data_IF_925472070528
#
_entry.id   IF_925472070528
#
_cell.length_a   1.000
_cell.length_b   1.000
_cell.length_c   1.000
_cell.angle_alpha   90.00
_cell.angle_beta   90.00
_cell.angle_gamma   90.00
#
_symmetry.space_group_name_H-M   'P 1'
#
loop_
_entity.id
_entity.type
_entity.pdbx_description
1 polymer ?
#
# COMPACT_ATOMS: atom_id res chain seq x y z
N UNK A 1 1.02 -1.23 35.11
CA UNK A 1 1.79 -1.36 34.30
C UNK A 1 1.11 -2.60 33.00
N UNK A 2 0.01 -2.19 32.75
CA UNK A 2 -0.21 -3.35 31.56
C UNK A 2 0.10 -3.92 30.82
N UNK A 3 1.10 -4.46 30.59
CA UNK A 3 1.71 -4.78 29.23
C UNK A 3 0.35 -5.17 27.81
N UNK A 4 0.72 -4.55 26.78
CA UNK A 4 -0.58 -5.38 25.84
C UNK A 4 0.39 -6.31 25.71
N UNK A 5 -0.70 -7.85 25.62
CA UNK A 5 0.10 -9.24 25.58
C UNK A 5 -0.60 -9.38 23.82
N UNK A 6 -0.19 -9.80 23.04
CA UNK A 6 -0.46 -9.75 21.43
C UNK A 6 -0.09 -11.79 21.36
N UNK A 7 -1.01 -12.51 21.03
CA UNK A 7 -0.32 -13.51 20.87
C UNK A 7 0.12 -14.33 19.55
N UNK A 8 0.97 -15.30 20.18
CA UNK A 8 2.12 -15.52 18.80
C UNK A 8 0.95 -16.52 17.36
N UNK A 9 0.85 -16.39 15.96
CA UNK A 9 0.42 -17.14 15.82
C UNK A 9 1.21 -18.18 15.85
N UNK A 10 0.43 -19.87 15.95
CA UNK A 10 -0.92 -19.76 15.17
C UNK A 10 -2.15 -20.02 16.17
N UNK A 11 -1.69 -19.92 17.42
CA UNK A 11 -2.47 -20.15 18.61
C UNK A 11 -3.14 -18.80 19.55
N UNK A 12 -4.54 -18.60 18.91
CA UNK A 12 -5.43 -17.60 19.28
C UNK A 12 -5.84 -17.85 20.68
N UNK A 13 -5.64 -16.98 21.78
CA UNK A 13 -5.79 -17.35 23.03
C UNK A 13 -7.18 -16.48 23.51
N UNK A 14 -7.30 -16.86 24.70
CA UNK A 14 -8.64 -16.11 25.19
C UNK A 14 -7.60 -14.92 26.37
N UNK A 15 -6.16 -14.74 26.24
CA UNK A 15 -5.74 -13.65 27.18
C UNK A 15 -4.73 -12.55 26.01
N UNK A 16 -5.31 -12.26 25.07
CA UNK A 16 -4.40 -11.18 24.39
C UNK A 16 -5.18 -10.22 24.12
N UNK A 17 -4.66 -9.02 23.82
CA UNK A 17 -5.79 -8.05 23.46
C UNK A 17 -6.82 -7.93 22.13
N UNK A 18 -6.02 -8.57 21.18
CA UNK A 18 -6.55 -8.79 19.68
C UNK A 18 -7.69 -9.56 20.05
N UNK A 19 -7.25 -10.97 20.76
CA UNK A 19 -8.57 -11.83 20.97
C UNK A 19 -9.46 -11.43 21.43
N UNK A 20 -9.32 -10.62 22.40
CA UNK A 20 -9.99 -10.11 23.44
C UNK A 20 -11.22 -9.35 22.92
N UNK A 21 -10.77 -8.30 21.77
CA UNK A 21 -11.43 -7.44 20.64
C UNK A 21 -12.15 -7.82 19.39
N UNK A 22 -11.50 -8.83 18.65
CA UNK A 22 -11.80 -9.61 17.86
C UNK A 22 -12.09 -11.12 18.05
N UNK A 23 -11.85 -11.22 18.83
CA UNK A 23 -12.59 -12.91 19.01
C UNK A 23 -11.20 -13.77 18.95
N UNK A 24 -11.59 -14.96 19.09
CA UNK A 24 -10.92 -16.20 18.97
C UNK A 24 -11.84 -17.32 18.81
N UNK A 25 -11.16 -18.58 18.42
CA UNK A 25 -12.10 -19.95 18.96
C UNK A 25 -12.51 -19.92 19.96
N UNK A 26 -11.75 -19.43 21.40
CA UNK A 26 -12.33 -19.36 22.47
C UNK A 26 -12.95 -18.20 22.89
N UNK A 27 -13.17 -17.52 22.57
CA UNK A 27 -13.87 -15.97 22.84
C UNK A 27 -14.91 -15.58 21.43
N UNK A 28 -15.87 -14.96 22.12
CA UNK A 28 -16.75 -13.85 21.26
C UNK A 28 -16.05 -12.39 20.75
N UNK A 29 -15.92 -12.20 19.91
CA UNK A 29 -15.99 -10.61 19.25
C UNK A 29 -16.87 -9.79 19.70
N UNK A 30 -16.15 -8.89 20.18
CA UNK A 30 -16.51 -6.98 20.50
C UNK A 30 -16.76 -6.37 19.76
N UNK A 31 -15.99 -6.43 18.67
CA UNK A 31 -16.09 -6.36 17.60
C UNK A 31 -17.19 -6.52 15.86
N UNK A 32 -17.81 -5.77 15.44
CA UNK A 32 -18.63 -6.04 14.59
C UNK A 32 -18.14 -6.02 13.38
N UNK A 33 -17.62 -5.89 12.00
CA UNK A 33 -17.13 -5.16 10.71
C UNK A 33 -18.86 -5.34 9.78
N UNK A 34 -19.51 -4.42 9.31
CA UNK A 34 -20.45 -4.88 8.16
C UNK A 34 -19.83 -4.99 7.12
N UNK A 35 -20.41 -5.70 5.85
CA UNK A 35 -19.41 -5.93 4.84
C UNK A 35 -20.12 -4.40 4.24
N UNK A 36 -18.81 -3.87 3.84
CA UNK A 36 -18.81 -2.35 3.12
C UNK A 36 -19.50 -2.13 1.87
N UNK A 37 -20.54 -1.81 1.99
CA UNK A 37 -21.78 -1.02 0.60
C UNK A 37 -20.47 -0.38 -0.14
N UNK A 38 -21.22 -0.65 -1.27
CA UNK A 38 -20.63 0.88 -2.26
C UNK A 38 -21.62 1.54 -2.47
N UNK A 39 -20.96 3.02 -2.12
CA UNK A 39 -21.17 4.20 -1.84
C UNK A 39 -22.50 4.42 -2.79
N UNK A 40 -23.06 5.57 -2.62
CA UNK A 40 -24.10 6.25 -3.64
C UNK A 40 -23.31 6.80 -4.63
N UNK A 41 -22.10 7.77 -4.38
CA UNK A 41 -21.48 8.39 -5.06
C UNK A 41 -20.47 7.33 -5.86
N UNK A 42 -20.01 6.53 -5.53
CA UNK A 42 -19.24 5.46 -5.92
C UNK A 42 -20.45 4.08 -7.59
N UNK A 43 -21.57 4.61 -7.91
CA UNK A 43 -23.19 3.86 -8.25
C UNK A 43 -22.77 4.20 -9.83
N UNK A 44 -22.16 5.32 -10.23
CA UNK A 44 -21.81 5.74 -11.62
C UNK A 44 -20.44 5.28 -12.04
N UNK A 45 -19.94 4.85 -11.79
CA UNK A 45 -18.56 4.03 -12.09
C UNK A 45 -18.24 3.11 -12.47
N UNK A 46 -17.18 2.75 -13.54
CA UNK A 46 -16.88 1.64 -14.08
C UNK A 46 -16.77 0.37 -13.01
N UNK A 47 -17.43 -0.11 -12.60
CA UNK A 47 -17.65 -1.16 -11.28
C UNK A 47 -16.34 -2.11 -11.11
N UNK A 48 -16.24 -2.83 -12.04
CA UNK A 48 -14.92 -3.47 -12.16
C UNK A 48 -14.30 -3.54 -13.58
N UNK A 49 -13.01 -3.88 -13.61
CA UNK A 49 -12.28 -4.12 -15.02
C UNK A 49 -11.47 -5.61 -15.24
N UNK A 50 -11.48 -6.35 -16.14
CA UNK A 50 -10.90 -7.63 -15.85
C UNK A 50 -9.26 -6.58 -16.72
N UNK A 51 -7.95 -7.62 -15.82
CA UNK A 51 -6.75 -7.47 -15.93
C UNK A 51 -5.95 -9.26 -16.20
N UNK A 52 -5.20 -9.27 -17.12
CA UNK A 52 -4.37 -10.10 -17.78
C UNK A 52 -3.93 -10.47 -16.84
N UNK A 53 -3.45 -11.32 -15.54
CA UNK A 53 -2.49 -11.97 -14.67
C UNK A 53 -1.58 -12.39 -15.23
N UNK A 54 -0.09 -11.18 -15.56
CA UNK A 54 1.34 -11.70 -15.75
C UNK A 54 2.34 -11.47 -15.04
N UNK A 55 2.99 -12.66 -14.88
CA UNK A 55 4.19 -13.08 -13.87
C UNK A 55 5.62 -13.24 -13.85
N UNK A 56 6.46 -12.13 -14.26
CA UNK A 56 8.08 -12.73 -14.24
C UNK A 56 8.40 -13.20 -13.09
N UNK A 57 9.76 -14.61 -13.74
CA UNK A 57 9.93 -15.02 -12.46
C UNK A 57 11.31 -15.22 -12.80
N UNK A 58 12.19 -14.50 -11.55
CA UNK A 58 13.42 -14.24 -11.47
C UNK A 58 14.11 -16.10 -11.68
N UNK A 59 14.90 -16.55 -12.50
CA UNK A 59 15.72 -17.62 -13.04
C UNK A 59 17.38 -17.42 -12.42
N UNK A 60 17.27 -17.62 -11.26
CA UNK A 60 18.73 -17.74 -10.35
C UNK A 60 20.09 -18.60 -11.29
N UNK A 61 19.31 -20.11 -12.28
CA UNK A 61 20.77 -19.91 -12.84
C UNK A 61 20.91 -19.04 -14.01
N UNK A 62 19.70 -18.24 -14.46
CA UNK A 62 20.06 -17.53 -15.79
C UNK A 62 20.60 -16.21 -15.43
N UNK A 63 20.63 -16.02 -14.20
CA UNK A 63 20.97 -14.26 -13.80
C UNK A 63 19.78 -13.29 -14.05
N UNK A 64 18.58 -13.70 -14.79
CA UNK A 64 17.28 -12.73 -15.61
C UNK A 64 16.37 -13.02 -15.20
N UNK A 65 15.25 -12.47 -15.41
CA UNK A 65 13.66 -12.63 -15.06
C UNK A 65 13.39 -13.43 -16.58
N UNK A 66 12.11 -14.31 -16.38
CA UNK A 66 12.05 -15.29 -17.98
C UNK A 66 10.31 -15.03 -17.50
N UNK A 67 9.65 -15.49 -18.73
CA UNK A 67 8.45 -15.05 -18.56
C UNK A 67 8.25 -16.71 -18.80
N UNK A 68 7.42 -16.95 -18.03
CA UNK A 68 6.39 -18.21 -18.16
C UNK A 68 5.39 -18.36 -18.09
N UNK A 69 4.28 -18.31 -19.20
CA UNK A 69 3.17 -18.46 -19.14
C UNK A 69 2.64 -19.77 -18.58
N UNK A 70 2.12 -19.26 -17.69
CA UNK A 70 1.06 -20.73 -16.85
C UNK A 70 0.20 -21.86 -17.20
N UNK A 71 1.10 -23.07 -17.02
CA UNK A 71 0.42 -24.34 -17.62
C UNK A 71 -0.51 -24.58 -18.33
N UNK A 72 -1.80 -23.29 -17.55
CA UNK A 72 -3.03 -23.67 -17.32
C UNK A 72 -3.50 -22.27 -18.11
N UNK A 73 -3.30 -21.54 -19.11
CA UNK A 73 -3.64 -20.24 -19.78
C UNK A 73 -3.23 -18.86 -18.86
N UNK A 74 -3.75 -17.93 -19.50
CA UNK A 74 -3.61 -16.42 -19.36
C UNK A 74 -5.27 -16.52 -18.36
N UNK A 75 -4.50 -16.57 -16.54
CA UNK A 75 -5.63 -15.84 -16.20
C UNK A 75 -6.01 -14.41 -15.80
N UNK A 76 -7.05 -14.29 -15.53
CA UNK A 76 -7.63 -13.08 -16.11
C UNK A 76 -7.83 -12.80 -14.15
N UNK A 77 -7.59 -11.65 -13.94
CA UNK A 77 -8.75 -10.97 -12.40
C UNK A 77 -9.11 -9.91 -12.42
N UNK A 78 -10.42 -9.87 -12.36
CA UNK A 78 -11.55 -8.58 -11.58
C UNK A 78 -10.58 -7.89 -10.85
N UNK A 79 -10.57 -6.44 -11.02
CA UNK A 79 -10.11 -5.31 -10.55
C UNK A 79 -11.18 -4.49 -10.26
N UNK A 80 -11.06 -4.16 -8.99
CA UNK A 80 -12.28 -2.84 -8.54
C UNK A 80 -11.56 -1.35 -8.89
N UNK A 81 -11.55 -0.58 -9.40
CA UNK A 81 -11.03 0.85 -9.53
C UNK A 81 -11.29 1.55 -8.28
N UNK A 82 -10.38 2.72 -7.89
CA UNK A 82 -10.87 3.18 -6.56
C UNK A 82 -12.55 4.00 -6.90
N UNK A 83 -13.11 3.05 -5.84
CA UNK A 83 -14.45 3.53 -5.21
C UNK A 83 -14.31 3.30 -3.93
N UNK A 84 -15.51 4.29 -3.67
CA UNK A 84 -15.63 4.76 -2.39
C UNK A 84 -16.80 3.61 -2.06
N UNK A 85 -16.76 3.32 -0.78
CA UNK A 85 -17.32 2.32 0.31
C UNK A 85 -17.41 2.70 1.79
N UNK A 86 -19.08 2.52 1.67
CA UNK A 86 -19.61 2.60 3.02
C UNK A 86 -18.96 1.64 4.35
N UNK A 87 -18.05 2.16 5.38
CA UNK A 87 -17.99 1.47 6.33
C UNK A 87 -18.76 1.62 7.70
N UNK A 88 -19.28 0.66 8.05
CA UNK A 88 -19.93 0.30 9.39
C UNK A 88 -19.12 -0.54 10.84
N UNK A 89 -18.71 -0.07 11.46
CA UNK A 89 -18.41 -1.17 12.63
C UNK A 89 -18.87 -0.49 14.16
N UNK A 90 -19.29 -1.78 14.25
CA UNK A 90 -20.04 -1.71 15.78
C UNK A 90 -19.43 -2.32 16.85
N UNK A 91 -19.27 -1.45 18.25
CA UNK A 91 -18.03 -2.10 19.04
C UNK A 91 -19.30 -2.12 20.31
N UNK A 92 -18.75 -3.18 21.26
CA UNK A 92 -19.43 -3.14 22.61
C UNK A 92 -18.69 -3.61 23.18
N UNK A 93 -18.71 -2.13 24.54
CA UNK A 93 -18.18 -2.20 25.67
C UNK A 93 -16.51 -2.34 25.61
N UNK A 94 -15.78 -1.91 24.76
CA UNK A 94 -14.60 -1.52 24.26
C UNK A 94 -14.13 -0.35 25.19
N UNK A 95 -13.05 -0.50 25.83
CA UNK A 95 -12.48 0.11 26.74
C UNK A 95 -11.84 1.32 25.41
N UNK A 96 -11.75 3.05 26.20
CA UNK A 96 -11.16 3.77 25.43
C UNK A 96 -9.54 3.02 24.80
N UNK A 97 -8.62 2.49 25.28
CA UNK A 97 -7.69 1.84 25.07
C UNK A 97 -7.52 0.87 23.85
N UNK A 98 -8.57 0.26 23.84
CA UNK A 98 -9.13 -1.15 22.83
C UNK A 98 -9.84 0.20 21.72
N UNK A 99 -10.71 1.28 21.80
CA UNK A 99 -10.89 1.84 20.38
C UNK A 99 -9.67 3.04 19.83
N UNK A 100 -9.04 3.31 20.95
CA UNK A 100 -7.99 3.81 20.41
C UNK A 100 -7.23 2.55 19.23
N UNK A 101 -6.70 1.39 19.65
CA UNK A 101 -6.12 0.29 19.29
C UNK A 101 -6.95 -0.12 17.46
N UNK A 102 -8.27 0.09 17.76
CA UNK A 102 -9.19 -0.40 16.29
C UNK A 102 -8.88 1.04 15.56
N UNK A 103 -9.16 2.83 16.01
CA UNK A 103 -8.29 3.79 15.49
C UNK A 103 -7.34 3.64 14.60
N UNK A 104 -6.21 3.17 15.49
CA UNK A 104 -4.98 2.85 15.04
C UNK A 104 -5.07 2.30 13.86
N UNK A 105 -5.33 1.10 13.97
CA UNK A 105 -5.48 -0.05 12.90
C UNK A 105 -6.10 0.68 11.58
N UNK A 106 -7.22 1.59 11.85
CA UNK A 106 -7.76 1.99 10.47
C UNK A 106 -6.72 3.13 10.19
N UNK A 107 -6.29 4.14 10.62
CA UNK A 107 -5.25 5.17 10.84
C UNK A 107 -4.11 4.59 9.65
N UNK A 108 -3.83 3.25 9.76
CA UNK A 108 -2.76 2.43 8.89
C UNK A 108 -3.10 2.40 7.60
N UNK A 109 -4.65 2.28 6.75
CA UNK A 109 -5.15 2.45 6.09
C UNK A 109 -4.36 4.21 5.08
N UNK A 110 -4.50 5.10 6.04
CA UNK A 110 -4.45 6.33 5.42
C UNK A 110 -2.88 6.64 5.40
N UNK A 111 -2.29 5.77 6.45
CA UNK A 111 -0.34 5.71 5.88
C UNK A 111 0.15 4.76 5.54
N UNK A 112 -1.00 3.62 4.18
CA UNK A 112 -0.45 3.18 3.10
C UNK A 112 0.11 2.21 3.48
N UNK A 113 0.43 1.93 5.14
CA UNK A 113 0.81 0.46 5.52
C UNK A 113 -0.18 -0.80 5.40
N UNK A 114 -1.35 -0.76 5.65
CA UNK A 114 -2.91 -1.41 5.64
C UNK A 114 -2.99 -1.45 4.32
N UNK A 115 -3.15 -2.95 3.58
CA UNK A 115 -3.77 -3.24 2.45
C UNK A 115 -4.94 -4.52 2.27
N UNK A 116 -6.19 -4.39 1.50
CA UNK A 116 -7.15 -4.94 1.45
C UNK A 116 -6.77 -5.70 0.02
N UNK A 117 -6.88 -7.32 0.23
CA UNK A 117 -6.84 -8.36 -0.58
C UNK A 117 -5.57 -9.45 -1.49
N UNK A 118 -5.70 -9.53 -2.16
CA UNK A 118 -4.34 -10.33 -2.74
C UNK A 118 -3.45 -9.34 -4.02
N UNK A 119 -2.80 -9.59 -4.26
CA UNK A 119 -2.11 -9.02 -5.20
C UNK A 119 -1.35 -7.53 -4.89
N UNK A 120 -1.21 -7.21 -3.54
CA UNK A 120 -1.04 -6.29 -2.66
C UNK A 120 0.74 -5.80 -3.40
N UNK A 121 1.42 -7.11 -3.57
CA UNK A 121 2.91 -6.53 -3.51
C UNK A 121 3.07 -6.22 -5.61
N UNK A 122 2.03 -6.31 -6.11
CA UNK A 122 1.94 -5.38 -7.46
C UNK A 122 1.18 -4.03 -7.20
N UNK A 123 0.97 -3.51 -6.51
CA UNK A 123 0.36 -2.19 -6.10
C UNK A 123 -1.46 -2.03 -5.95
N UNK A 124 -1.73 -3.28 -5.80
CA UNK A 124 -3.24 -3.03 -5.58
C UNK A 124 -3.75 -3.58 -3.84
N UNK A 125 -4.73 -3.11 -3.69
CA UNK A 125 -5.50 -3.05 -1.98
C UNK A 125 -5.24 -2.13 -1.28
N UNK A 126 -4.42 -0.74 -2.23
CA UNK A 126 -4.57 0.69 -1.50
C UNK A 126 -6.08 1.00 -1.06
N UNK A 127 -5.91 1.36 0.10
CA UNK A 127 -7.61 2.08 0.54
C UNK A 127 -7.12 3.36 1.60
N UNK A 128 -7.97 4.45 1.73
CA UNK A 128 -7.90 5.15 2.89
C UNK A 128 -9.45 5.26 3.03
N UNK A 129 -9.37 5.24 5.09
CA UNK A 129 -10.65 5.40 5.54
C UNK A 129 -10.60 6.89 6.06
N UNK A 130 -11.95 7.77 5.60
CA UNK A 130 -12.12 8.92 5.39
C UNK A 130 -13.52 9.38 6.14
N UNK A 131 -13.83 10.48 6.70
CA UNK A 131 -15.10 10.98 7.17
C UNK A 131 -15.55 10.15 8.73
N UNK A 132 -14.54 9.19 9.20
CA UNK A 132 -14.88 8.30 10.35
C UNK A 132 -15.44 9.13 11.69
N UNK A 133 -16.49 8.29 12.00
CA UNK A 133 -17.67 9.15 12.99
C UNK A 133 -17.81 8.11 14.20
N UNK A 134 -17.65 8.70 15.39
CA UNK A 134 -17.62 7.22 16.49
C UNK A 134 -19.13 8.12 17.30
N UNK A 135 -19.87 7.28 17.69
CA UNK A 135 -20.80 7.34 18.49
C UNK A 135 -20.78 6.49 19.83
N UNK A 136 -21.77 6.59 20.87
CA UNK A 136 -21.08 5.79 21.59
C UNK A 136 -23.00 5.71 22.34
N UNK A 137 -23.37 4.85 22.35
CA UNK A 137 -24.77 4.21 23.01
C UNK A 137 -24.50 4.05 24.67
N UNK A 138 -25.15 4.67 25.18
CA UNK A 138 -25.14 4.58 26.90
C UNK A 138 -26.58 4.49 27.12
N UNK A 139 -26.74 3.05 28.36
CA UNK A 139 -28.06 2.95 29.08
C UNK A 139 -27.81 3.56 29.91
N UNK A 140 -28.60 4.43 30.21
CA UNK A 140 -29.18 4.96 31.63
C UNK A 140 -29.98 4.94 32.05
N UNK A 141 -30.58 4.47 33.13
CA UNK A 141 -32.11 4.22 33.69
C UNK A 141 -33.37 3.97 33.00
N UNK A 142 -32.76 2.49 32.00
CA UNK A 142 -33.66 1.68 30.74
C UNK A 142 -33.57 2.64 29.68
N UNK A 143 -33.52 3.57 29.41
CA UNK A 143 -33.63 4.99 28.33
C UNK A 143 -31.71 4.92 27.55
N UNK A 144 -31.91 4.72 26.28
CA UNK A 144 -30.54 4.45 25.54
C UNK A 144 -30.45 6.03 24.92
N UNK A 145 -29.33 6.83 25.72
CA UNK A 145 -28.97 7.97 24.98
C UNK A 145 -27.37 7.65 23.63
N UNK A 146 -27.56 8.57 22.79
CA UNK A 146 -27.02 8.73 21.92
C UNK A 146 -25.62 9.65 22.03
N UNK A 147 -24.79 9.44 22.28
CA UNK A 147 -23.27 10.40 21.86
C UNK A 147 -22.43 10.18 20.74
N UNK A 148 -22.27 11.17 20.18
CA UNK A 148 -21.51 11.98 19.24
C UNK A 148 -19.56 12.05 19.86
N UNK A 149 -19.10 11.47 19.72
CA UNK A 149 -17.54 11.41 20.24
C UNK A 149 -16.64 12.29 19.76
N UNK A 150 -15.68 13.07 19.87
CA UNK A 150 -14.71 13.47 19.07
C UNK A 150 -13.37 12.50 19.41
N UNK A 151 -13.48 11.73 17.48
CA UNK A 151 -11.87 11.31 17.47
C UNK A 151 -10.58 11.18 18.59
N UNK A 152 -10.31 12.97 18.20
CA UNK A 152 -8.95 13.13 19.14
C UNK A 152 -8.73 12.41 20.22
N UNK A 153 -10.34 12.79 21.36
CA UNK A 153 -10.03 12.13 22.77
C UNK A 153 -9.75 10.67 22.87
N UNK A 154 -9.68 9.72 21.65
CA UNK A 154 -9.19 8.47 21.90
C UNK A 154 -8.13 8.64 20.65
N UNK A 155 -7.58 9.31 20.03
CA UNK A 155 -5.97 9.54 19.51
C UNK A 155 -5.36 10.19 20.65
N UNK A 156 -5.19 9.88 21.29
CA UNK A 156 -3.75 9.47 22.16
C UNK A 156 -3.33 8.45 22.72
N UNK A 157 -2.52 7.22 22.33
CA UNK A 157 -1.62 6.33 23.07
C UNK A 157 -0.30 7.25 23.78
N UNK A 158 -1.08 8.02 24.34
CA UNK A 158 -0.18 8.92 25.31
C UNK A 158 0.65 8.18 26.78
N UNK A 159 1.67 7.09 26.02
CA UNK A 159 2.50 6.45 26.40
C UNK A 159 2.70 5.28 25.65
N UNK A 160 4.04 5.21 25.30
CA UNK A 160 4.41 4.12 24.50
C UNK A 160 5.00 3.23 24.76
N UNK A 161 5.13 3.29 26.45
CA UNK A 161 5.70 2.30 27.36
C UNK A 161 5.38 0.96 27.65
N UNK A 162 3.48 0.75 26.77
CA UNK A 162 2.73 -0.41 26.86
C UNK A 162 2.72 -1.39 25.32
N UNK A 163 2.87 -0.53 24.57
CA UNK A 163 3.28 -1.26 23.63
C UNK A 163 4.65 -1.54 23.15
N UNK A 164 5.53 -1.83 24.29
CA UNK A 164 6.78 -2.85 24.13
C UNK A 164 6.69 -3.89 23.82
N UNK A 165 5.63 -4.48 22.71
CA UNK A 165 5.53 -6.09 22.80
C UNK A 165 6.70 -6.53 22.34
N UNK A 166 7.10 -7.56 22.44
CA UNK A 166 7.93 -8.62 22.17
C UNK A 166 8.65 -8.88 20.68
N UNK A 167 9.64 -9.65 20.38
CA UNK A 167 10.54 -9.40 18.87
C UNK A 167 9.28 -9.73 17.86
N UNK A 168 8.04 -9.67 18.04
CA UNK A 168 7.37 -10.39 16.75
C UNK A 168 6.57 -9.13 16.32
N UNK A 169 6.57 -8.17 16.16
CA UNK A 169 6.51 -7.25 15.94
C UNK A 169 7.83 -6.73 14.60
N UNK A 170 8.05 -7.66 13.82
CA UNK A 170 8.87 -7.32 12.69
C UNK A 170 8.52 -6.79 11.71
N UNK A 171 6.98 -6.04 11.80
CA UNK A 171 6.37 -5.07 11.12
C UNK A 171 6.65 -3.67 11.39
N UNK A 172 7.21 -3.74 12.70
CA UNK A 172 7.78 -2.23 13.32
C UNK A 172 9.27 -2.50 14.34
N UNK A 173 10.00 -3.05 12.67
CA UNK A 173 11.48 -2.61 13.23
C UNK A 173 11.57 -1.28 12.84
N UNK A 174 12.19 -1.55 14.41
CA UNK A 174 13.34 0.33 14.50
C UNK A 174 12.26 1.81 14.38
N UNK A 175 10.73 1.21 14.97
CA UNK A 175 9.52 2.39 15.37
C UNK A 175 9.90 3.25 16.65
N UNK A 176 11.09 2.73 17.17
CA UNK A 176 11.60 2.72 18.34
C UNK A 176 13.13 3.73 18.26
N UNK A 177 13.43 3.82 17.23
CA UNK A 177 15.07 4.20 16.65
C UNK A 177 14.71 5.81 16.23
N UNK A 178 15.23 6.82 16.62
CA UNK A 178 15.38 8.16 16.00
C UNK A 178 16.31 7.96 14.43
N UNK A 179 16.10 6.73 13.44
CA UNK A 179 16.85 6.81 12.20
C UNK A 179 16.03 6.39 11.01
N UNK A 180 16.02 7.16 9.88
CA UNK A 180 15.16 6.34 8.92
C UNK A 180 15.18 5.55 7.94
N UNK A 181 15.39 4.24 9.72
CA UNK A 181 15.37 2.87 9.13
C UNK A 181 13.69 2.26 9.23
N UNK A 182 13.25 1.72 9.10
CA UNK A 182 11.92 0.52 9.32
C UNK A 182 10.90 0.89 8.50
N UNK A 183 9.77 1.49 8.89
CA UNK A 183 8.41 1.19 8.06
C UNK A 183 8.35 2.61 7.57
N UNK A 184 8.68 3.46 6.31
CA UNK A 184 9.01 4.81 5.86
C UNK A 184 7.50 4.57 4.88
N UNK A 185 6.86 5.59 4.66
CA UNK A 185 5.86 5.96 3.45
C UNK A 185 6.52 7.26 2.77
N UNK A 186 6.95 6.89 1.56
CA UNK A 186 7.29 8.07 0.46
C UNK A 186 5.85 8.35 -0.28
N UNK A 187 5.45 9.87 -0.43
CA UNK A 187 5.08 10.13 -1.87
C UNK A 187 5.48 10.62 -2.52
N UNK A 188 5.44 10.69 -3.87
CA UNK A 188 6.14 11.38 -4.90
C UNK A 188 5.64 11.73 -6.04
N UNK A 189 6.47 12.66 -6.19
CA UNK A 189 5.49 13.33 -8.25
C UNK A 189 5.92 12.14 -9.09
N UNK A 190 5.48 11.99 -10.21
CA UNK A 190 5.93 11.36 -11.44
C UNK A 190 5.71 12.22 -12.08
N UNK A 191 6.87 13.24 -12.59
CA UNK A 191 6.63 14.12 -13.96
C UNK A 191 7.08 13.29 -15.97
N UNK A 192 6.02 13.21 -16.42
CA UNK A 192 5.91 12.84 -17.64
C UNK A 192 6.99 13.90 -18.49
N UNK A 193 8.03 13.59 -18.69
CA UNK A 193 8.62 14.03 -19.67
C UNK A 193 8.74 14.38 -21.09
N UNK A 194 8.19 13.22 -21.82
CA UNK A 194 7.21 12.72 -22.56
C UNK A 194 6.01 12.60 -22.24
N UNK A 195 4.75 12.80 -23.23
CA UNK A 195 4.16 11.61 -23.59
C UNK A 195 4.10 9.93 -23.31
N UNK A 196 3.56 9.76 -21.85
CA UNK A 196 3.73 8.21 -21.78
C UNK A 196 2.42 7.53 -22.60
N UNK A 197 2.87 6.45 -22.88
CA UNK A 197 1.96 5.25 -23.26
C UNK A 197 2.12 4.43 -22.88
N UNK A 198 1.33 3.65 -22.40
CA UNK A 198 1.73 1.73 -22.03
C UNK A 198 0.56 0.78 -22.56
N UNK A 199 0.60 0.29 -23.87
CA UNK A 199 -0.54 -0.30 -24.17
C UNK A 199 -0.62 -1.70 -23.32
N UNK A 200 -2.01 -1.83 -22.91
CA UNK A 200 -2.91 -3.08 -22.46
C UNK A 200 -2.66 -3.94 -23.48
N UNK A 201 -2.72 -5.41 -23.08
CA UNK A 201 -2.78 -6.70 -23.92
C UNK A 201 -4.47 -6.44 -24.87
N UNK A 202 -5.49 -5.46 -24.54
CA UNK A 202 -6.52 -5.54 -24.90
C UNK A 202 -6.92 -4.08 -25.21
N UNK A 203 -6.59 -3.39 -23.97
CA UNK A 203 -6.81 -1.82 -24.03
C UNK A 203 -5.70 -0.81 -24.77
N UNK A 204 -6.17 0.25 -25.43
CA UNK A 204 -5.10 1.60 -25.49
C UNK A 204 -3.92 1.63 -24.76
N UNK A 205 -4.10 1.34 -23.55
CA UNK A 205 -3.66 2.05 -22.42
C UNK A 205 -4.05 1.17 -21.33
N UNK A 206 -3.03 0.87 -20.67
CA UNK A 206 -3.36 0.73 -18.91
C UNK A 206 -4.15 2.04 -18.44
N UNK A 207 -5.42 2.12 -17.76
CA UNK A 207 -5.95 2.71 -17.15
C UNK A 207 -6.52 2.43 -15.99
N UNK A 208 -7.36 2.73 -15.05
CA UNK A 208 -7.90 2.82 -13.90
C UNK A 208 -9.25 3.36 -14.13
N UNK A 209 -10.44 3.16 -14.11
CA UNK A 209 -11.54 3.95 -14.23
C UNK A 209 -11.73 4.82 -15.33
N UNK A 210 -11.36 4.20 -16.75
CA UNK A 210 -10.53 4.72 -17.89
C UNK A 210 -9.66 6.15 -18.04
N UNK A 211 -9.26 6.25 -17.11
CA UNK A 211 -8.20 7.31 -16.59
C UNK A 211 -6.76 6.92 -16.90
N UNK A 212 -6.11 7.00 -17.83
CA UNK A 212 -4.45 6.53 -17.87
C UNK A 212 -3.78 6.87 -16.40
N UNK A 213 -3.13 5.38 -16.10
CA UNK A 213 -1.99 5.76 -15.32
C UNK A 213 -0.79 4.66 -15.82
N UNK A 214 0.08 5.54 -14.66
CA UNK A 214 1.37 4.32 -14.73
C UNK A 214 1.62 2.99 -13.02
N UNK A 215 1.15 1.70 -14.19
CA UNK A 215 1.01 0.99 -12.76
C UNK A 215 2.03 0.49 -11.61
N UNK A 216 1.82 0.20 -10.36
CA UNK A 216 3.12 0.26 -9.71
C UNK A 216 3.71 -0.87 -9.79
N UNK A 217 3.18 -1.89 -10.36
CA UNK A 217 3.71 -2.88 -11.19
C UNK A 217 5.03 -2.95 -12.15
N UNK A 218 4.63 -1.69 -12.51
CA UNK A 218 5.44 -1.00 -13.59
C UNK A 218 6.59 -0.36 -13.19
N UNK A 219 6.45 0.65 -12.48
CA UNK A 219 7.18 1.13 -11.61
C UNK A 219 8.07 0.08 -10.77
N UNK A 220 7.90 -0.56 -10.14
CA UNK A 220 8.47 -1.52 -9.31
C UNK A 220 9.02 -3.05 -10.24
N UNK A 221 8.77 -3.04 -11.76
CA UNK A 221 9.49 -3.67 -12.47
C UNK A 221 10.59 -3.12 -12.94
N UNK A 222 10.23 -1.74 -13.48
CA UNK A 222 11.80 -1.08 -13.55
C UNK A 222 12.73 -0.77 -12.68
N UNK A 223 12.89 -0.39 -11.53
CA UNK A 223 13.31 -0.61 -10.28
C UNK A 223 14.23 -1.90 -10.20
N UNK A 224 13.19 -3.17 -10.20
CA UNK A 224 14.05 -4.34 -9.75
C UNK A 224 14.93 -4.54 -11.17
N UNK A 225 14.25 -4.41 -12.29
CA UNK A 225 15.52 -4.54 -13.13
C UNK A 225 17.00 -3.42 -13.31
N UNK A 226 16.71 -2.64 -12.58
CA UNK A 226 17.95 -1.74 -12.91
C UNK A 226 18.82 -2.27 -11.25
N UNK A 227 18.02 -2.75 -10.50
CA UNK A 227 19.14 -3.41 -9.36
C UNK A 227 19.81 -4.43 -9.59
N UNK A 228 19.16 -5.37 -10.28
CA UNK A 228 19.76 -6.44 -10.72
C UNK A 228 21.07 -6.61 -10.46
N UNK A 229 22.36 -5.54 -11.60
CA UNK A 229 23.39 -5.43 -11.62
C UNK A 229 24.24 -4.34 -10.49
N UNK A 230 23.07 -4.42 -9.30
CA UNK A 230 23.61 -3.31 -7.54
C UNK A 230 23.37 -4.26 -6.50
N UNK A 231 22.60 -5.15 -6.63
CA UNK A 231 22.36 -5.67 -5.65
C UNK A 231 22.54 -7.47 -5.70
N UNK A 232 22.66 -8.22 -5.07
CA UNK A 232 22.69 -9.75 -4.89
C UNK A 232 21.61 -10.51 -5.40
N UNK A 233 21.20 -11.36 -5.54
CA UNK A 233 19.62 -12.09 -6.06
C UNK A 233 19.04 -12.51 -4.53
N UNK A 234 19.51 -12.26 -3.72
CA UNK A 234 19.12 -12.37 -2.37
C UNK A 234 18.48 -11.34 -2.01
N UNK A 235 18.94 -10.25 -2.22
CA UNK A 235 18.53 -8.95 -1.36
C UNK A 235 17.58 -8.39 -2.60
N UNK A 236 17.67 -8.87 -4.06
CA UNK A 236 16.38 -8.40 -4.94
C UNK A 236 15.38 -9.51 -4.74
N UNK A 237 15.07 -10.42 -4.31
CA UNK A 237 14.56 -11.31 -4.24
C UNK A 237 13.31 -10.78 -2.86
N UNK A 238 14.39 -10.69 -1.69
CA UNK A 238 14.22 -9.38 -0.44
C UNK A 238 13.09 -8.44 -0.69
N UNK A 239 13.86 -7.69 -1.31
CA UNK A 239 13.14 -6.16 -1.67
C UNK A 239 11.97 -6.17 -1.82
N UNK A 240 12.07 -6.75 -3.42
CA UNK A 240 10.93 -7.04 -4.39
C UNK A 240 10.11 -7.94 -4.09
N UNK A 241 9.92 -8.87 -3.28
CA UNK A 241 9.65 -10.34 -3.44
C UNK A 241 9.60 -11.65 -3.81
N UNK A 242 9.41 -12.29 -3.39
CA UNK A 242 9.48 -13.51 -3.94
C UNK A 242 8.40 -14.10 -4.39
N UNK A 243 8.23 -14.68 -5.88
CA UNK A 243 6.73 -15.70 -6.42
C UNK A 243 7.18 -17.21 -5.92
N UNK A 244 7.95 -17.63 -5.03
CA UNK A 244 7.72 -19.17 -4.43
C UNK A 244 6.18 -19.25 -3.70
N UNK A 245 5.92 -20.48 -3.63
CA UNK A 245 4.80 -20.69 -2.82
C UNK A 245 4.48 -20.63 -1.05
N UNK A 246 6.54 -20.90 -0.87
CA UNK A 246 6.83 -19.83 0.31
C UNK A 246 7.53 -18.66 0.43
N UNK A 247 7.26 -18.03 -0.48
CA UNK A 247 7.59 -16.51 -1.08
C UNK A 247 7.31 -15.10 0.35
N UNK A 248 8.07 -14.65 0.34
CA UNK A 248 7.87 -13.71 1.60
C UNK A 248 7.45 -12.39 0.58
N UNK A 249 6.61 -11.67 1.54
CA UNK A 249 6.26 -10.02 1.14
C UNK A 249 7.29 -9.21 0.52
N UNK A 250 7.01 -8.59 -0.87
CA UNK A 250 7.93 -7.52 -1.14
C UNK A 250 7.87 -6.36 0.13
N UNK A 251 9.51 -5.70 0.39
CA UNK A 251 9.32 -4.71 1.32
C UNK A 251 9.16 -3.63 0.59
N UNK A 252 9.67 -3.41 -0.58
CA UNK A 252 9.21 -1.74 -1.09
C UNK A 252 7.38 -2.23 -2.10
N UNK A 253 6.16 -1.84 -1.52
CA UNK A 253 5.18 -1.25 -2.55
C UNK A 253 5.02 -0.41 -3.08
N UNK A 254 4.57 -0.17 -4.12
CA UNK A 254 4.15 0.94 -4.73
C UNK A 254 2.91 1.22 -5.26
N UNK A 255 2.13 2.31 -5.75
CA UNK A 255 1.01 2.49 -6.00
C UNK A 255 1.24 2.55 -7.25
N UNK A 256 -0.12 2.47 -8.22
CA UNK A 256 -0.15 3.23 -9.07
C UNK A 256 0.15 4.93 -9.20
N UNK A 257 0.62 5.76 -10.24
CA UNK A 257 0.82 6.50 -10.43
C UNK A 257 -0.14 7.47 -11.20
N UNK A 258 -1.15 8.18 -10.55
CA UNK A 258 -2.57 8.59 -10.88
C UNK A 258 -2.31 10.00 -11.11
N UNK A 259 -3.08 10.64 -11.74
CA UNK A 259 -3.54 12.28 -11.67
C UNK A 259 -4.94 12.21 -11.36
N UNK A 260 -5.77 13.32 -10.99
CA UNK A 260 -6.77 13.90 -11.32
C UNK A 260 -7.32 14.43 -12.15
N UNK A 261 -5.98 15.13 -12.91
CA UNK A 261 -6.34 16.48 -13.45
C UNK A 261 -6.45 15.74 -14.97
N UNK A 262 -6.21 14.23 -15.38
CA UNK A 262 -6.18 13.98 -16.43
C UNK A 262 -7.82 13.43 -17.27
N UNK A 263 -8.14 14.53 -17.96
CA UNK A 263 -9.43 13.38 -18.97
C UNK A 263 -8.97 12.03 -19.33
N UNK A 264 -9.82 11.10 -19.21
CA UNK A 264 -9.77 10.01 -19.94
C UNK A 264 -9.27 10.07 -21.45
N UNK A 265 -7.96 9.84 -21.96
CA UNK A 265 -7.25 9.67 -23.09
C UNK A 265 -6.88 8.30 -22.98
N UNK A 266 -6.39 7.54 -24.69
CA UNK A 266 -5.22 6.88 -24.69
C UNK A 266 -3.63 7.55 -24.65
N UNK A 267 -3.65 8.26 -24.09
CA UNK A 267 -2.22 8.62 -23.24
C UNK A 267 -2.04 9.29 -22.04
N UNK A 268 -0.90 9.22 -21.33
CA UNK A 268 -0.61 10.75 -20.27
C UNK A 268 0.62 11.61 -21.24
N UNK A 269 -0.32 13.13 -21.51
CA UNK A 269 0.71 13.87 -21.92
C UNK A 269 1.79 14.06 -21.50
N UNK A 270 3.20 14.63 -21.94
CA UNK A 270 4.36 15.43 -21.30
C UNK A 270 4.08 16.52 -20.60
N UNK A 271 4.66 16.70 -19.49
CA UNK A 271 4.63 17.71 -18.43
C UNK A 271 3.63 17.51 -17.97
N UNK A 272 2.79 16.59 -17.79
CA UNK A 272 1.57 16.09 -16.84
C UNK A 272 2.06 15.80 -15.30
N UNK A 273 2.30 16.37 -13.92
CA UNK A 273 2.74 15.71 -12.82
C UNK A 273 1.63 14.58 -12.25
N UNK A 274 2.11 13.20 -11.99
CA UNK A 274 1.37 12.34 -11.49
C UNK A 274 1.42 11.99 -10.14
N UNK A 275 0.85 11.98 -8.91
CA UNK A 275 0.82 11.20 -7.44
C UNK A 275 1.40 9.84 -7.54
N UNK A 276 2.32 9.31 -6.51
CA UNK A 276 2.32 8.35 -6.30
C UNK A 276 2.74 7.64 -5.00
N UNK A 277 2.51 6.67 -4.01
CA UNK A 277 2.99 6.44 -3.00
C UNK A 277 4.08 4.98 -3.05
N UNK A 278 5.17 5.28 -2.59
CA UNK A 278 6.08 3.96 -2.27
C UNK A 278 6.45 3.94 -0.52
N UNK A 279 6.26 2.15 -0.18
CA UNK A 279 6.03 2.30 1.11
C UNK A 279 7.15 1.36 1.34
N UNK A 280 8.46 1.51 2.02
CA UNK A 280 9.18 0.84 2.58
C UNK A 280 8.94 0.37 3.46
N UNK A 281 9.10 -1.17 3.92
CA UNK A 281 8.26 -1.99 4.54
C UNK A 281 9.98 -2.57 5.12
N UNK A 282 10.05 -2.06 6.48
CA UNK A 282 10.93 -2.09 7.13
C UNK A 282 12.62 -2.51 6.55
N UNK A 283 12.76 -1.78 5.71
CA UNK A 283 14.22 -1.36 4.87
C UNK A 283 14.98 -0.32 5.69
N UNK A 284 16.37 -0.23 5.17
CA UNK A 284 17.64 0.09 5.56
C UNK A 284 17.47 1.61 4.81
N UNK A 285 17.96 2.68 5.44
CA UNK A 285 18.54 3.70 5.28
C UNK A 285 19.24 4.24 3.89
N UNK A 286 19.63 3.26 3.76
CA UNK A 286 20.67 3.22 2.62
C UNK A 286 20.02 2.55 0.85
N UNK A 287 19.65 1.70 1.54
CA UNK A 287 18.67 1.14 0.53
C UNK A 287 17.46 1.74 -0.19
N UNK A 288 16.87 2.79 0.61
CA UNK A 288 15.62 3.75 0.13
C UNK A 288 17.07 4.87 -0.05
N UNK A 289 17.93 5.53 -0.03
CA UNK A 289 18.71 6.24 -0.59
C UNK A 289 18.89 5.58 -1.98
N UNK A 290 19.39 4.73 -2.40
CA UNK A 290 19.72 4.06 -3.29
C UNK A 290 18.66 4.23 -4.35
N UNK A 291 16.81 3.43 -3.92
CA UNK A 291 16.05 3.83 -4.57
C UNK A 291 15.77 5.09 -5.17
N UNK A 292 15.49 5.94 -4.12
CA UNK A 292 15.65 7.19 -4.33
C UNK A 292 16.25 8.20 -5.22
N UNK A 293 17.37 8.42 -5.30
CA UNK A 293 18.42 8.47 -6.05
C UNK A 293 18.28 7.77 -7.76
N UNK A 294 17.58 6.95 -7.63
CA UNK A 294 17.69 6.26 -9.13
C UNK A 294 16.50 6.91 -9.54
N UNK A 295 15.62 7.56 -8.79
CA UNK A 295 14.02 7.83 -9.05
C UNK A 295 14.22 9.24 -9.46
N UNK A 296 15.04 9.77 -8.67
CA UNK A 296 15.26 11.43 -8.96
C UNK A 296 15.73 11.52 -10.23
N UNK A 297 16.70 10.60 -11.16
CA UNK A 297 17.26 10.70 -12.18
C UNK A 297 16.21 10.66 -13.34
N UNK A 298 16.09 11.10 -14.15
CA UNK A 298 15.43 10.72 -15.72
C UNK A 298 15.37 9.63 -16.48
N UNK A 299 14.30 8.88 -16.17
CA UNK A 299 14.28 7.27 -16.13
C UNK A 299 13.17 7.26 -17.37
N UNK A 300 13.55 6.25 -17.94
CA UNK A 300 13.32 5.53 -18.98
C UNK A 300 11.96 4.43 -19.04
N UNK A 301 10.46 3.88 -18.31
CA UNK A 301 9.81 3.37 -17.78
C UNK A 301 8.82 2.59 -18.70
N UNK A 302 9.47 1.48 -18.96
CA UNK A 302 8.36 1.00 -19.99
C UNK A 302 7.72 -0.78 -19.33
N UNK A 303 6.29 -0.85 -20.03
CA UNK A 303 6.26 -2.42 -19.92
C UNK A 303 6.77 -2.96 -21.06
N UNK A 304 6.63 -4.65 -20.46
CA UNK A 304 7.33 -5.42 -21.77
C UNK A 304 7.02 -5.29 -22.97
N UNK A 305 5.56 -4.46 -23.15
CA UNK A 305 4.79 -4.67 -24.54
C UNK A 305 5.34 -3.07 -25.41
N UNK A 306 5.45 -2.29 -24.34
CA UNK A 306 6.58 -1.03 -24.59
C UNK A 306 7.95 -0.80 -24.83
N UNK A 307 8.87 -1.77 -24.47
CA UNK A 307 10.11 -1.90 -24.14
C UNK A 307 10.44 -1.20 -25.77
N UNK A 308 10.06 -1.80 -26.54
CA UNK A 308 10.45 -0.81 -28.47
C UNK A 308 10.14 0.61 -28.33
N UNK A 309 9.54 0.87 -27.20
CA UNK A 309 9.04 2.43 -27.80
C UNK A 309 8.45 2.34 -28.48
N UNK A 310 7.72 3.96 -28.87
CA UNK A 310 6.15 3.69 -29.84
C UNK A 310 7.22 4.55 -31.10
N UNK A 311 6.23 4.61 -32.09
CA UNK A 311 6.77 5.22 -33.36
C UNK A 311 5.70 6.54 -33.44
N UNK A 312 6.36 7.93 -33.65
CA UNK A 312 5.53 8.94 -33.83
C UNK A 312 6.32 9.98 -35.27
N UNK A 313 5.81 10.05 -35.86
CA UNK A 313 6.08 10.55 -37.00
C UNK A 313 7.38 10.05 -38.12
N UNK A 314 7.49 8.70 -37.18
CA UNK A 314 9.28 8.02 -37.96
C UNK A 314 10.12 7.91 -37.06
N UNK A 315 10.35 8.63 -35.86
CA UNK A 315 10.80 8.55 -34.66
C UNK A 315 10.45 7.75 -33.48
N UNK A 316 11.60 7.10 -32.87
CA UNK A 316 11.27 6.51 -31.88
C UNK A 316 11.28 7.58 -30.13
N UNK A 317 10.35 7.17 -29.79
CA UNK A 317 9.82 7.79 -28.44
C UNK A 317 9.69 7.08 -27.55
N UNK A 318 10.33 7.50 -26.09
CA UNK A 318 10.44 6.46 -25.22
C UNK A 318 9.51 7.03 -24.05
N UNK A 319 9.15 6.28 -23.16
CA UNK A 319 8.27 6.57 -21.66
C UNK A 319 9.54 7.84 -20.70
N UNK A 320 9.77 8.95 -21.06
CA UNK A 320 10.50 9.38 -20.27
C UNK A 320 10.03 10.16 -18.48
N UNK A 321 10.51 9.37 -17.75
CA UNK A 321 9.76 10.23 -16.53
C UNK A 321 10.60 10.54 -15.22
N UNK A 322 10.45 11.45 -14.55
CA UNK A 322 11.39 11.58 -13.55
C UNK A 322 10.46 11.29 -11.46
N UNK A 323 10.88 11.78 -11.08
CA UNK A 323 10.47 11.44 -9.76
C UNK A 323 11.05 13.01 -8.57
N UNK A 324 10.28 13.32 -8.12
CA UNK A 324 10.55 13.97 -7.11
C UNK A 324 9.77 13.47 -5.70
N UNK A 325 10.67 13.72 -4.64
CA UNK A 325 9.98 13.20 -3.42
C UNK A 325 9.04 14.78 -2.70
N UNK A 326 8.15 14.24 -2.59
CA UNK A 326 7.10 15.28 -1.94
C UNK A 326 7.29 15.59 -0.68
N UNK A 327 7.05 14.57 0.02
CA UNK A 327 7.15 13.96 2.01
C UNK A 327 7.32 12.41 1.81
N UNK A 328 8.26 12.26 3.43
CA UNK A 328 8.08 11.00 3.80
C UNK A 328 8.13 11.23 5.19
N UNK A 329 6.99 10.18 5.87
CA UNK A 329 6.66 9.81 7.02
C UNK A 329 7.45 8.19 7.28
N UNK A 330 7.86 8.02 8.86
CA UNK A 330 8.11 7.48 9.14
C UNK A 330 7.48 6.63 10.33
N UNK A 331 7.02 4.98 10.77
CA UNK A 331 6.04 5.05 11.72
C UNK A 331 7.21 4.88 13.07
N UNK A 332 6.50 5.44 14.38
CA UNK A 332 7.17 5.45 15.00
C UNK A 332 6.35 5.51 16.36
N UNK A 333 6.96 5.00 17.71
CA UNK A 333 6.05 4.98 18.64
C UNK A 333 5.60 5.88 19.42
N UNK A 334 6.43 6.95 19.50
CA UNK A 334 6.21 8.25 20.14
C UNK A 334 5.44 9.26 19.69
N UNK A 335 5.43 9.32 17.59
CA UNK A 335 4.74 10.25 17.02
C UNK A 335 3.71 9.95 16.33
N UNK A 336 3.32 8.25 16.56
CA UNK A 336 2.68 7.34 15.19
C UNK A 336 3.22 7.65 13.70
N UNK A 337 3.57 8.65 13.34
CA UNK A 337 4.03 8.77 11.67
C UNK A 337 5.27 10.39 12.03
N UNK A 338 6.45 10.34 11.85
CA UNK A 338 7.71 11.47 11.99
C UNK A 338 7.70 11.77 10.27
N UNK A 339 7.71 13.12 10.75
CA UNK A 339 8.51 13.49 9.49
C UNK A 339 10.19 13.72 9.08
N UNK A 340 9.90 12.79 8.22
CA UNK A 340 11.55 12.14 7.67
C UNK A 340 11.87 12.68 6.51
N UNK A 341 11.31 13.85 6.12
CA UNK A 341 11.30 13.88 4.17
C UNK A 341 12.76 14.84 3.72
N UNK A 342 13.21 15.28 5.25
CA UNK A 342 14.01 16.27 5.17
C UNK A 342 15.66 15.31 5.02
N UNK A 343 15.55 14.02 5.22
CA UNK A 343 16.75 12.79 5.55
C UNK A 343 17.07 12.43 4.10
N UNK A 344 15.97 12.52 3.29
CA UNK A 344 15.89 12.09 1.84
C UNK A 344 15.91 13.18 0.61
N UNK A 345 16.01 14.16 1.09
CA UNK A 345 16.45 15.27 0.00
C UNK A 345 17.22 15.99 -0.69
#
# INVERSE_FOLDING_TARGET
>A
SFGIRICELPNTCDRCVICGIFGSQEGASRVRVKDCMMSEESRYWRLTEERPHHADRYDLKKGRYVNRPNPGGFRTEEYIPPLIFDLHIEVENLRDDEISLLLLGLDEFNHRRAHIGGGVSRGYGFASVDGLTLRRLVLDDFRVREETCDLREFFPLRKADDIRAGRDFRYYWRADDDTPNGCIVSELSVLCMSDFILKGVDERNVSVGGIPVIPGSVIKGFLRKRFINHWDARKIDDVFGSQRRDGHRSRVLISDAFSEDITPDDRIPARTKLRCWIVFDNMEERDIKDILSLLKQENTITGNVSARGYRRGGKMVFNRVKFELESAWKFTLDDFHKDVTGWFG
#
